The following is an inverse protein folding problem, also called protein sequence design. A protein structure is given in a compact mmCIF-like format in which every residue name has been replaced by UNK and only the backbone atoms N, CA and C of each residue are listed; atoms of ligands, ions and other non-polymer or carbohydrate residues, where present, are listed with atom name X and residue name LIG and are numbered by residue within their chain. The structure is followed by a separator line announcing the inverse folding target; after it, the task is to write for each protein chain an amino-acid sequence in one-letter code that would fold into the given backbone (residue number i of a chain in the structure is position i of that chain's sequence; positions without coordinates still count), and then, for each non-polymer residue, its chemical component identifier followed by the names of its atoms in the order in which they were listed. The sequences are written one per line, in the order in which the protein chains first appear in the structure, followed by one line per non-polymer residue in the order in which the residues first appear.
data_IF_480521001169
#
_entry.id   IF_480521001169
#
_cell.length_a   1.000
_cell.length_b   1.000
_cell.length_c   1.000
_cell.angle_alpha   90.00
_cell.angle_beta   90.00
_cell.angle_gamma   90.00
#
_symmetry.space_group_name_H-M   'P 1'
#
loop_
_entity.id
_entity.type
_entity.pdbx_description
1 polymer ?
#
# COMPACT_ATOMS: atom_id res chain seq x y z
N UNK A 1 -9.80 19.79 6.51
CA UNK A 1 -9.31 18.99 5.05
C UNK A 1 -8.27 19.65 5.15
N UNK A 2 -6.83 19.19 4.71
CA UNK A 2 -6.02 19.78 4.52
C UNK A 2 -5.64 19.38 3.06
N UNK A 3 -5.01 20.69 2.08
CA UNK A 3 -5.24 20.46 1.00
C UNK A 3 -3.61 20.96 0.53
N UNK A 4 -2.85 20.71 1.61
CA UNK A 4 -1.94 21.38 1.33
C UNK A 4 -0.54 20.69 0.38
N UNK A 5 -1.33 19.22 0.05
CA UNK A 5 -0.27 18.17 -0.50
C UNK A 5 -1.32 17.61 -1.93
N UNK A 6 -2.42 18.99 -2.33
CA UNK A 6 -3.10 18.83 -3.87
C UNK A 6 -2.17 19.05 -4.83
N UNK A 7 -1.76 17.73 -5.88
CA UNK A 7 -0.88 17.59 -6.67
C UNK A 7 -1.40 16.44 -7.50
N UNK A 8 -0.77 16.47 -9.40
CA UNK A 8 -0.68 15.05 -9.71
C UNK A 8 -0.24 13.96 -8.42
N UNK A 9 -0.90 12.66 -8.55
CA UNK A 9 -0.79 11.88 -7.49
C UNK A 9 -1.21 10.74 -8.33
N UNK A 10 -0.15 9.29 -7.92
CA UNK A 10 -0.87 8.01 -8.25
C UNK A 10 -1.85 7.48 -7.35
N UNK A 11 -3.07 7.25 -8.17
CA UNK A 11 -4.33 6.50 -7.69
C UNK A 11 -3.97 5.60 -6.62
N UNK A 12 -3.17 4.66 -6.46
CA UNK A 12 -2.89 3.70 -5.73
C UNK A 12 -2.15 4.14 -4.40
N UNK A 13 -1.32 5.52 -4.80
CA UNK A 13 -1.09 5.89 -3.80
C UNK A 13 -1.81 6.80 -3.00
N UNK A 14 -3.00 7.18 -3.52
CA UNK A 14 -4.16 7.94 -3.21
C UNK A 14 -4.79 7.15 -2.28
N UNK A 15 -4.84 5.92 -2.86
CA UNK A 15 -5.97 4.77 -1.97
C UNK A 15 -5.49 4.40 -0.85
N UNK A 16 -3.99 4.19 -0.77
CA UNK A 16 -2.66 3.59 0.17
C UNK A 16 -2.96 4.48 1.10
N UNK A 17 -2.46 5.87 0.68
CA UNK A 17 -2.57 6.77 1.99
C UNK A 17 -3.86 6.82 2.70
N UNK A 18 -4.99 6.89 2.06
CA UNK A 18 -6.20 6.92 2.90
C UNK A 18 -6.66 5.65 3.57
N UNK A 19 -6.17 4.70 3.18
CA UNK A 19 -6.49 3.33 3.85
C UNK A 19 -5.68 2.60 4.56
N UNK A 20 -4.08 2.89 4.76
CA UNK A 20 -2.80 2.40 5.61
C UNK A 20 -3.09 2.39 6.88
N UNK A 21 -3.73 3.16 7.58
CA UNK A 21 -4.02 3.37 8.66
C UNK A 21 -5.69 2.72 9.52
N UNK A 22 -6.18 1.76 8.33
CA UNK A 22 -7.34 1.42 8.31
C UNK A 22 -7.08 -0.37 9.33
N UNK A 23 -8.20 -1.12 10.01
CA UNK A 23 -7.98 -2.30 10.89
C UNK A 23 -8.17 -3.52 9.58
N UNK A 24 -7.10 -4.14 9.57
CA UNK A 24 -6.79 -5.29 8.94
C UNK A 24 -8.27 -5.73 8.22
N UNK A 25 -9.43 -5.98 9.25
CA UNK A 25 -10.33 -6.39 8.99
C UNK A 25 -11.61 -5.66 7.87
N UNK A 26 -10.91 -4.57 7.54
CA UNK A 26 -11.54 -3.36 6.48
C UNK A 26 -10.79 -3.71 5.26
N UNK A 27 -9.56 -3.47 5.08
CA UNK A 27 -9.20 -4.27 3.70
C UNK A 27 -9.38 -5.75 3.40
N UNK A 28 -9.49 -6.62 4.02
CA UNK A 28 -10.05 -7.80 4.20
C UNK A 28 -11.71 -7.71 3.24
N UNK A 29 -12.71 -7.02 4.30
CA UNK A 29 -13.47 -7.40 3.51
C UNK A 29 -14.42 -6.33 2.82
N UNK A 30 -13.54 -4.90 2.52
CA UNK A 30 -14.33 -4.05 1.69
C UNK A 30 -12.99 -3.52 1.10
N UNK A 31 -12.05 -4.15 0.45
CA UNK A 31 -10.60 -3.41 -0.22
C UNK A 31 -11.29 -3.52 -1.77
N UNK A 32 -12.00 -4.34 -2.51
CA UNK A 32 -12.74 -4.58 -3.67
C UNK A 32 -13.92 -3.69 -4.10
N UNK A 33 -14.54 -3.53 -2.74
CA UNK A 33 -15.89 -2.95 -2.67
C UNK A 33 -15.52 -1.42 -2.87
N UNK A 34 -14.50 -1.07 -2.00
CA UNK A 34 -14.33 0.43 -2.10
C UNK A 34 -13.04 1.14 -3.67
N UNK A 35 -12.54 -0.08 -3.73
CA UNK A 35 -12.02 -0.13 -5.29
C UNK A 35 -13.04 0.18 -6.27
N UNK A 36 -14.05 -0.55 -6.02
CA UNK A 36 -15.15 -0.24 -6.89
C UNK A 36 -16.08 0.70 -6.92
N UNK A 37 -16.41 1.30 -5.96
CA UNK A 37 -16.98 2.52 -5.48
C UNK A 37 -16.02 3.64 -6.02
N UNK A 38 -14.83 3.68 -5.50
CA UNK A 38 -14.01 4.82 -6.07
C UNK A 38 -14.16 5.28 -7.87
N UNK A 39 -14.01 4.01 -8.50
CA UNK A 39 -14.21 3.83 -9.75
C UNK A 39 -15.25 4.55 -10.14
N UNK A 40 -16.55 3.93 -9.58
CA UNK A 40 -18.02 4.15 -9.46
C UNK A 40 -18.02 5.92 -10.00
N UNK A 41 -17.51 6.34 -8.61
CA UNK A 41 -17.56 7.71 -8.51
C UNK A 41 -16.68 8.91 -9.58
N UNK A 42 -15.47 8.23 -9.71
CA UNK A 42 -14.53 9.18 -10.55
C UNK A 42 -15.47 9.37 -11.97
N UNK A 43 -16.36 8.46 -12.01
CA UNK A 43 -16.88 8.54 -13.30
C UNK A 43 -18.20 9.34 -13.35
N UNK A 44 -19.21 8.88 -12.17
CA UNK A 44 -20.20 9.71 -11.76
C UNK A 44 -20.19 11.40 -11.86
N UNK A 45 -18.35 11.69 -11.42
CA UNK A 45 -17.91 13.17 -11.78
C UNK A 45 -17.12 13.53 -12.82
N UNK A 46 -17.55 12.76 -13.85
CA UNK A 46 -16.78 13.34 -15.16
C UNK A 46 -15.55 12.48 -15.27
N UNK A 47 -14.46 11.73 -14.82
CA UNK A 47 -13.49 11.42 -14.54
C UNK A 47 -12.86 10.48 -15.70
N UNK A 48 -11.57 9.86 -16.13
CA UNK A 48 -12.13 8.70 -16.86
C UNK A 48 -12.11 7.54 -16.53
N UNK A 49 -12.64 6.79 -17.52
CA UNK A 49 -13.05 5.25 -17.31
C UNK A 49 -11.99 4.14 -16.74
N UNK A 50 -12.39 4.22 -15.53
CA UNK A 50 -10.70 3.69 -14.43
C UNK A 50 -11.33 1.47 -14.59
N UNK A 51 -10.41 1.17 -14.91
CA UNK A 51 -10.09 -0.41 -14.85
C UNK A 51 -9.57 -0.80 -13.09
N UNK A 52 -10.83 -1.29 -12.61
CA UNK A 52 -11.13 -1.78 -11.09
C UNK A 52 -9.48 -2.40 -10.74
N UNK A 53 -9.45 -3.97 -11.88
CA UNK A 53 -8.68 -4.76 -11.75
C UNK A 53 -6.84 -4.35 -11.55
N UNK A 54 -6.81 -3.26 -12.59
CA UNK A 54 -5.57 -2.67 -12.92
C UNK A 54 -5.26 -2.11 -11.77
N UNK A 55 -6.48 -0.98 -11.68
CA UNK A 55 -5.84 -0.23 -10.18
C UNK A 55 -6.01 -0.67 -8.95
N UNK A 56 -6.22 -1.79 -8.72
CA UNK A 56 -5.91 -2.79 -7.43
C UNK A 56 -4.64 -3.30 -7.50
N UNK A 57 -3.94 -3.72 -8.97
CA UNK A 57 -2.94 -3.74 -8.78
C UNK A 57 -1.60 -2.70 -8.58
N UNK A 58 -1.86 -1.61 -9.02
CA UNK A 58 -1.53 -0.60 -8.90
C UNK A 58 -1.33 -0.29 -7.19
N UNK A 59 -2.46 -0.09 -6.28
CA UNK A 59 -2.54 -0.16 -4.83
C UNK A 59 -1.52 -1.05 -4.17
N UNK A 60 -1.78 -2.30 -4.72
CA UNK A 60 -1.03 -3.40 -4.28
C UNK A 60 0.51 -3.33 -4.37
N UNK A 61 1.04 -2.74 -5.86
CA UNK A 61 2.35 -2.28 -6.37
C UNK A 61 3.33 -1.14 -5.58
N UNK A 62 2.54 -0.60 -5.17
CA UNK A 62 2.22 1.01 -4.58
C UNK A 62 2.62 0.34 -3.41
N UNK A 63 1.45 0.02 -2.60
CA UNK A 63 1.88 -0.71 -1.33
C UNK A 63 3.07 -1.45 -0.97
N UNK A 64 3.17 -1.97 -1.44
CA UNK A 64 4.90 -3.24 -1.64
C UNK A 64 6.07 -2.40 -1.69
N UNK A 65 5.70 -1.15 -2.61
CA UNK A 65 6.84 -0.37 -2.75
C UNK A 65 7.53 0.80 -1.09
N UNK A 66 5.96 1.52 -1.13
CA UNK A 66 6.31 1.78 0.18
C UNK A 66 6.74 1.42 1.47
N UNK A 67 6.23 0.04 1.52
CA UNK A 67 5.94 -0.72 2.41
C UNK A 67 8.12 -1.33 2.72
N UNK A 68 8.57 -1.30 1.67
CA UNK A 68 10.14 -1.68 1.32
C UNK A 68 10.57 -0.25 2.22
N UNK A 69 10.63 1.00 1.65
CA UNK A 69 10.92 1.92 1.65
C UNK A 69 10.42 2.72 2.81
N UNK A 70 10.01 2.24 3.73
CA UNK A 70 9.35 2.87 4.92
C UNK A 70 8.71 2.46 6.01
N UNK A 71 8.51 0.93 5.86
CA UNK A 71 7.67 0.30 7.27
C UNK A 71 8.82 -1.09 7.71
N UNK A 72 9.95 -1.16 6.99
CA UNK A 72 10.64 -2.11 7.43
C UNK A 72 11.96 -2.25 8.55
N UNK A 73 11.91 -0.69 8.84
CA UNK A 73 12.36 -0.30 9.90
C UNK A 73 11.25 -0.05 11.24
N UNK A 74 10.18 -0.53 11.39
CA UNK A 74 9.07 -0.70 12.34
C UNK A 74 9.69 -1.80 13.23
N UNK A 75 10.05 -2.54 13.28
CA UNK A 75 10.37 -3.21 14.36
C UNK A 75 11.78 -3.24 14.70
N UNK A 76 12.37 -2.17 13.87
CA UNK A 76 13.88 -1.42 14.83
C UNK A 76 13.36 0.00 15.45
N UNK A 77 12.35 0.62 15.35
CA UNK A 77 11.89 1.53 15.82
C UNK A 77 10.82 1.13 17.75
N UNK A 78 10.18 -0.14 17.32
CA UNK A 78 9.78 -0.69 18.05
C UNK A 78 10.96 -1.42 19.55
N UNK A 79 12.20 -1.88 19.01
CA UNK A 79 12.88 -2.10 19.91
C UNK A 79 13.77 -0.78 20.48
N UNK A 80 13.71 0.15 19.40
CA UNK A 80 14.88 1.46 20.29
C UNK A 80 14.10 2.02 21.49
N UNK A 81 12.13 2.04 21.32
CA UNK A 81 11.86 2.55 21.97
C UNK A 81 11.32 2.03 22.87
N UNK A 82 11.06 0.37 23.30
CA UNK A 82 11.31 -0.08 24.54
C UNK A 82 11.90 -0.93 24.81
N UNK A 83 13.34 -1.51 24.28
CA UNK A 83 14.21 -1.77 24.99
C UNK A 83 14.03 -3.22 24.72
N UNK A 84 14.63 -4.04 25.71
CA UNK A 84 14.35 -5.94 26.13
C UNK A 84 12.49 -6.30 26.21
N UNK A 85 12.24 -4.84 27.14
CA UNK A 85 10.56 -5.45 27.34
C UNK A 85 9.72 -4.98 26.30
N UNK A 86 9.92 -4.84 25.35
CA UNK A 86 9.31 -4.87 23.52
C UNK A 86 7.79 -5.10 24.16
N UNK A 87 6.73 -4.69 23.66
CA UNK A 87 5.49 -5.36 24.02
C UNK A 87 5.25 -6.79 22.48
N UNK A 88 5.18 -7.88 23.09
CA UNK A 88 4.84 -9.12 22.38
C UNK A 88 3.39 -8.89 21.42
N UNK A 89 2.61 -8.06 21.85
CA UNK A 89 1.58 -7.59 20.92
C UNK A 89 1.34 -6.02 20.92
N UNK A 90 0.61 -5.85 19.69
CA UNK A 90 0.20 -4.48 19.20
C UNK A 90 -0.86 -4.45 20.30
N UNK A 91 -1.87 -4.78 20.62
CA UNK A 91 -2.76 -4.42 21.67
C UNK A 91 -2.08 -4.30 23.07
N UNK A 92 -0.41 -3.86 23.43
CA UNK A 92 -0.36 -3.72 24.95
C UNK A 92 -0.40 -2.12 24.77
N UNK A 93 -0.56 -1.42 26.34
CA UNK A 93 -1.49 -0.33 26.06
C UNK A 93 -0.29 0.67 25.79
N UNK A 94 1.21 0.10 25.87
CA UNK A 94 2.24 1.34 25.32
C UNK A 94 2.10 1.37 24.19
N UNK A 95 1.91 0.49 23.59
CA UNK A 95 1.78 0.69 21.52
C UNK A 95 0.96 1.35 21.45
N UNK A 96 -0.33 1.21 22.03
CA UNK A 96 -1.92 1.54 21.85
C UNK A 96 -1.84 3.28 22.12
N UNK A 97 -1.60 3.41 22.79
CA UNK A 97 -1.14 4.59 23.37
C UNK A 97 -0.18 5.64 23.01
N UNK A 98 0.76 5.53 22.24
CA UNK A 98 1.95 6.08 21.03
C UNK A 98 1.75 5.91 20.33
N UNK A 99 1.38 6.99 19.65
CA UNK A 99 0.63 7.01 18.07
C UNK A 99 1.99 6.48 17.25
N UNK A 100 3.54 7.54 18.24
CA UNK A 100 4.35 7.25 16.89
C UNK A 100 5.16 5.42 16.46
N UNK A 101 4.44 4.85 17.45
CA UNK A 101 4.64 3.70 17.24
C UNK A 101 3.79 2.32 16.62
N UNK A 102 2.22 3.34 17.17
CA UNK A 102 1.01 2.36 16.87
C UNK A 102 0.72 2.51 15.16
N UNK A 103 1.30 3.73 15.04
CA UNK A 103 0.58 3.79 13.34
C UNK A 103 1.82 3.61 12.09
N UNK A 104 2.73 3.26 12.70
CA UNK A 104 3.91 2.86 11.65
C UNK A 104 3.42 1.21 11.45
N UNK A 105 3.49 0.70 13.04
CA UNK A 105 3.04 -0.94 13.36
C UNK A 105 1.59 -1.16 12.40
N UNK A 106 0.60 -0.98 12.93
CA UNK A 106 -0.72 -0.56 11.87
C UNK A 106 -0.37 -0.93 10.08
N UNK A 107 0.18 0.01 9.68
CA UNK A 107 0.66 0.23 8.14
C UNK A 107 1.64 -0.74 8.33
N UNK A 108 2.65 -1.30 8.98
CA UNK A 108 3.27 -2.58 8.67
C UNK A 108 2.67 -4.09 8.52
N UNK A 109 1.32 -3.72 9.61
CA UNK A 109 0.47 -4.99 9.72
C UNK A 109 -0.29 -5.33 8.76
N UNK A 110 -1.09 -4.20 8.12
CA UNK A 110 -1.82 -4.04 6.83
C UNK A 110 -0.93 -4.55 5.27
N UNK A 111 0.33 -3.94 5.21
CA UNK A 111 1.10 -4.28 4.40
C UNK A 111 1.07 -5.94 4.31
N UNK A 112 2.14 -6.52 5.22
CA UNK A 112 1.85 -7.83 5.48
C UNK A 112 0.88 -8.90 5.19
N UNK A 113 -0.14 -8.12 5.53
CA UNK A 113 -1.35 -8.99 5.60
C UNK A 113 -2.12 -9.02 3.94
N UNK A 114 -1.61 -7.91 3.59
CA UNK A 114 -2.07 -7.66 2.00
C UNK A 114 -0.94 -8.53 1.10
N UNK A 115 0.30 -8.51 1.01
CA UNK A 115 1.01 -9.68 1.09
C UNK A 115 0.99 -10.98 0.95
N UNK A 116 0.60 -11.22 1.78
CA UNK A 116 0.28 -12.82 2.10
C UNK A 116 -1.17 -13.02 1.19
N UNK A 117 -2.32 -12.46 1.77
CA UNK A 117 -3.51 -12.77 0.94
C UNK A 117 -3.77 -12.28 -0.56
N UNK A 118 -3.14 -11.44 -1.12
CA UNK A 118 -3.25 -10.78 -2.52
C UNK A 118 -1.56 -11.52 -3.34
N UNK A 119 -0.63 -12.22 -2.62
CA UNK A 119 0.05 -12.59 -3.46
C UNK A 119 1.18 -11.87 -3.90
N UNK A 120 1.26 -10.56 -3.01
CA UNK A 120 2.50 -9.84 -4.20
C UNK A 120 3.32 -10.03 -4.37
N UNK A 121 4.08 -10.75 -4.14
CA UNK A 121 5.13 -11.32 -4.56
C UNK A 121 5.03 -11.97 -5.89
N UNK A 122 4.13 -12.25 -6.16
CA UNK A 122 3.71 -13.21 -7.96
C UNK A 122 3.24 -11.41 -8.58
N UNK A 123 2.62 -10.77 -8.41
CA UNK A 123 2.52 -9.71 -8.57
C UNK A 123 3.20 -8.71 -9.01
N UNK A 124 4.72 -8.77 -7.95
CA UNK A 124 6.15 -8.14 -8.60
C UNK A 124 6.39 -8.98 -9.45
N UNK A 125 7.08 -9.58 -9.95
CA UNK A 125 7.85 -10.78 -10.21
C UNK A 125 6.33 -10.69 -12.30
N UNK A 126 5.24 -11.06 -12.12
CA UNK A 126 4.63 -10.41 -13.48
C UNK A 126 5.00 -9.65 -13.88
N UNK A 127 5.05 -8.02 -12.70
CA UNK A 127 5.76 -6.73 -13.32
C UNK A 127 7.16 -6.46 -13.56
N UNK A 128 8.01 -6.99 -13.20
CA UNK A 128 9.48 -6.97 -13.46
C UNK A 128 9.14 -7.73 -15.02
N UNK A 129 8.76 -9.03 -15.17
CA UNK A 129 8.60 -9.78 -16.49
C UNK A 129 8.46 -8.71 -17.23
N UNK A 130 7.44 -8.29 -16.91
CA UNK A 130 6.52 -7.26 -18.23
C UNK A 130 7.82 -5.88 -18.60
N UNK A 131 7.92 -5.31 -17.65
CA UNK A 131 9.41 -4.00 -17.87
C UNK A 131 10.24 -4.73 -18.73
N UNK A 132 11.39 -5.80 -18.15
CA UNK A 132 12.27 -6.45 -19.08
C UNK A 132 11.79 -6.86 -20.19
N UNK A 133 10.55 -7.28 -21.23
CA UNK A 133 9.98 -7.33 -22.27
C UNK A 133 9.95 -5.98 -22.96
N UNK A 134 9.17 -5.15 -22.19
CA UNK A 134 9.10 -3.69 -22.91
C UNK A 134 10.80 -2.93 -23.59
N UNK A 135 11.67 -3.32 -22.44
CA UNK A 135 12.99 -2.64 -22.36
C UNK A 135 13.68 -3.15 -23.79
N UNK A 136 13.39 -4.35 -23.92
CA UNK A 136 13.94 -5.26 -24.90
C UNK A 136 13.81 -4.80 -26.55
N UNK A 137 12.54 -4.51 -26.11
CA UNK A 137 11.75 -3.33 -27.83
C UNK A 137 11.95 -2.31 -28.08
N UNK A 138 12.60 -1.87 -27.45
CA UNK A 138 13.15 -0.03 -27.41
C UNK A 138 14.95 -0.23 -27.91
N UNK A 139 15.42 -0.86 -27.81
CA UNK A 139 16.83 -1.63 -28.23
C UNK A 139 17.08 -2.12 -29.50
N UNK A 140 15.96 -2.37 -30.05
CA UNK A 140 16.10 -3.45 -31.42
C UNK A 140 15.71 -2.15 -32.32
N UNK A 141 16.22 -0.59 -32.28
CA UNK A 141 16.36 -0.16 -33.49
C UNK A 141 17.52 -0.96 -34.73
N UNK A 142 17.06 -0.63 -36.19
CA UNK A 142 17.59 -1.30 -36.92
C UNK A 142 18.70 0.07 -36.93
N UNK A 143 20.10 -0.47 -37.34
CA UNK A 143 21.11 0.10 -37.95
C UNK A 143 20.35 0.74 -39.43
#
# INVERSE_FOLDING_TARGET
MDWGCVGQMNLGMAIWGAMSGAEISMWDRHFDELLHLFVTEVRRCGGPDLDSDRLRRHTLLYAAAMGVAWLLDVPALIRSRFGADAPSSRRDRRIRDDESVRAPLQMLSNLLNLWERHRVGDLLDAALAESCHAGCRLTGMPE
#
